data_IF_961845274047
#
_entry.id   IF_961845274047
#
_cell.length_a   1.000
_cell.length_b   1.000
_cell.length_c   1.000
_cell.angle_alpha   90.00
_cell.angle_beta   90.00
_cell.angle_gamma   90.00
#
_symmetry.space_group_name_H-M   'P 1'
#
loop_
_entity.id
_entity.type
_entity.pdbx_description
1 polymer ?
#
# COMPACT_ATOMS: atom_id res chain seq x y z
N UNK A 1 -7.84 34.56 29.12
CA UNK A 1 -8.06 33.24 29.53
C UNK A 1 -9.12 33.09 28.07
N UNK A 2 -8.31 32.52 27.33
CA UNK A 2 -9.22 32.24 25.85
C UNK A 2 -9.48 30.81 25.30
N UNK A 3 -10.28 30.28 25.51
CA UNK A 3 -10.80 29.32 25.75
C UNK A 3 -10.37 28.36 24.16
N UNK A 4 -9.18 27.89 24.37
CA UNK A 4 -8.83 27.26 22.63
C UNK A 4 -9.67 25.92 22.96
N UNK A 5 -10.57 25.74 22.12
CA UNK A 5 -11.11 24.63 21.53
C UNK A 5 -10.53 23.69 21.03
N UNK A 6 -10.03 22.65 21.58
CA UNK A 6 -9.42 21.61 20.78
C UNK A 6 -9.42 21.52 19.29
N UNK A 7 -8.74 22.11 18.72
CA UNK A 7 -8.77 21.74 17.15
C UNK A 7 -8.96 20.52 16.39
N UNK A 8 -9.76 19.59 16.89
CA UNK A 8 -9.57 18.20 15.84
C UNK A 8 -9.59 18.02 14.55
N UNK A 9 -8.87 17.19 13.88
CA UNK A 9 -9.36 17.26 11.99
C UNK A 9 -10.23 17.39 11.68
N UNK A 10 -10.91 18.15 10.77
CA UNK A 10 -11.97 18.09 9.93
C UNK A 10 -12.54 16.65 9.47
N UNK A 11 -14.13 16.95 9.80
CA UNK A 11 -14.58 15.76 9.26
C UNK A 11 -15.34 16.25 7.64
N UNK A 12 -14.81 15.85 6.66
CA UNK A 12 -14.95 16.45 5.30
C UNK A 12 -14.91 15.47 4.27
N UNK A 13 -14.81 13.95 4.79
CA UNK A 13 -14.98 12.78 3.79
C UNK A 13 -16.49 12.33 3.46
N UNK A 14 -16.98 12.48 1.89
CA UNK A 14 -18.16 12.12 1.75
C UNK A 14 -17.41 10.54 1.34
N UNK A 15 -18.90 9.59 1.07
CA UNK A 15 -19.43 8.51 1.28
C UNK A 15 -18.16 7.81 -0.18
N UNK A 16 -18.06 8.69 -0.96
CA UNK A 16 -17.44 8.71 -2.31
C UNK A 16 -15.83 8.55 -2.19
N UNK A 17 -15.64 9.94 -1.75
CA UNK A 17 -14.12 10.06 -0.94
C UNK A 17 -13.61 9.07 -0.36
N UNK A 18 -14.63 8.09 0.68
CA UNK A 18 -13.69 7.17 0.99
C UNK A 18 -13.84 5.81 0.34
N UNK A 19 -14.74 5.89 -0.73
CA UNK A 19 -14.63 4.43 -1.74
C UNK A 19 -13.77 4.80 -2.47
N UNK A 20 -13.46 6.30 -2.85
CA UNK A 20 -12.21 6.51 -3.90
C UNK A 20 -10.99 6.22 -3.73
N UNK A 21 -11.05 6.57 -2.68
CA UNK A 21 -9.54 6.24 -1.02
C UNK A 21 -9.31 4.66 -1.29
N UNK A 22 -10.09 4.44 -0.67
CA UNK A 22 -10.17 3.21 -0.33
C UNK A 22 -10.02 1.80 -2.27
N UNK A 23 -10.18 2.82 -3.27
CA UNK A 23 -9.28 1.79 -4.65
C UNK A 23 -8.25 2.91 -4.86
N UNK A 24 -8.45 3.44 -5.22
CA UNK A 24 -6.55 4.19 -5.28
C UNK A 24 -5.85 4.26 -4.07
N UNK A 25 -6.31 3.69 -3.16
CA UNK A 25 -5.23 3.18 -1.94
C UNK A 25 -5.02 2.31 -2.32
N UNK A 26 -5.33 1.13 -2.82
CA UNK A 26 -4.92 -0.21 -3.19
C UNK A 26 -4.23 -0.43 -4.21
N UNK A 27 -4.69 0.24 -4.96
CA UNK A 27 -4.14 0.53 -7.17
C UNK A 27 -2.80 1.59 -6.65
N UNK A 28 -1.89 0.96 -6.85
CA UNK A 28 -0.64 1.89 -6.76
C UNK A 28 1.00 1.60 -7.15
N UNK A 29 1.65 1.39 -6.98
CA UNK A 29 3.46 0.86 -8.01
C UNK A 29 3.31 -0.35 -7.78
N UNK A 30 3.17 -1.00 -6.68
CA UNK A 30 3.17 -2.31 -6.77
C UNK A 30 2.68 -3.16 -7.30
N UNK A 31 1.69 -2.71 -8.29
CA UNK A 31 0.95 -3.46 -9.06
C UNK A 31 1.52 -3.10 -10.18
N UNK A 32 1.64 -1.77 -10.70
CA UNK A 32 2.36 -1.39 -11.93
C UNK A 32 3.32 -1.71 -12.30
N UNK A 33 4.66 -1.28 -11.60
CA UNK A 33 6.37 -1.47 -11.65
C UNK A 33 7.00 -2.47 -10.89
N UNK A 34 5.89 -2.77 -9.33
CA UNK A 34 6.09 -4.16 -9.15
C UNK A 34 6.20 -5.71 -9.58
N UNK A 35 4.62 -5.68 -10.45
CA UNK A 35 4.33 -6.55 -10.90
C UNK A 35 5.42 -7.01 -11.91
N UNK A 36 6.59 -6.15 -12.41
CA UNK A 36 7.24 -6.99 -13.20
C UNK A 36 8.72 -7.92 -12.44
N UNK A 37 8.99 -7.35 -11.07
CA UNK A 37 9.74 -8.11 -10.77
C UNK A 37 9.28 -9.48 -10.13
N UNK A 38 7.70 -9.49 -9.88
CA UNK A 38 6.97 -10.38 -9.65
C UNK A 38 6.29 -11.71 -11.10
N UNK A 39 6.68 -10.63 -11.73
CA UNK A 39 6.43 -11.72 -13.61
C UNK A 39 7.60 -12.78 -13.38
N UNK A 40 8.40 -12.20 -13.40
CA UNK A 40 10.18 -12.53 -13.62
C UNK A 40 10.05 -13.57 -12.53
N UNK A 41 9.76 -13.50 -11.35
CA UNK A 41 9.84 -14.24 -10.22
C UNK A 41 8.54 -15.65 -10.42
N UNK A 42 7.78 -15.91 -10.54
CA UNK A 42 6.79 -16.57 -10.37
C UNK A 42 5.79 -16.90 -12.25
N UNK A 43 6.44 -16.39 -13.07
CA UNK A 43 5.93 -16.16 -14.35
C UNK A 43 4.21 -16.17 -14.15
N UNK A 44 3.56 -16.76 -15.02
CA UNK A 44 2.01 -16.79 -14.69
C UNK A 44 1.43 -17.80 -13.33
N UNK A 45 2.20 -18.13 -13.44
CA UNK A 45 1.83 -18.81 -11.25
C UNK A 45 1.46 -17.31 -10.29
N UNK A 46 1.59 -16.26 -10.89
CA UNK A 46 2.24 -14.88 -10.26
C UNK A 46 0.34 -14.75 -10.38
N UNK A 47 -0.60 -15.10 -11.04
CA UNK A 47 -2.20 -14.86 -10.79
C UNK A 47 -2.69 -15.60 -10.03
N UNK A 48 -2.24 -16.78 -9.50
CA UNK A 48 -2.46 -17.55 -8.40
C UNK A 48 -1.91 -16.70 -7.07
N UNK A 49 -0.88 -16.11 -6.99
CA UNK A 49 -0.12 -15.57 -6.04
C UNK A 49 -0.74 -14.61 -5.35
N UNK A 50 -1.25 -13.96 -6.44
CA UNK A 50 -2.41 -12.70 -6.08
C UNK A 50 -3.60 -13.23 -6.23
N UNK A 51 -4.36 -14.34 -6.34
CA UNK A 51 -5.73 -15.02 -5.74
C UNK A 51 -5.51 -14.82 -4.08
N UNK A 52 -3.82 -15.70 -3.91
CA UNK A 52 -3.80 -16.07 -2.69
C UNK A 52 -3.48 -14.96 -1.60
N UNK A 53 -2.98 -13.94 -2.07
CA UNK A 53 -2.36 -12.99 -0.84
C UNK A 53 -3.85 -12.18 -1.09
N UNK A 54 -4.66 -11.73 -2.09
CA UNK A 54 -5.91 -10.95 -1.82
C UNK A 54 -6.92 -11.85 -1.03
N UNK A 55 -6.72 -13.48 -1.30
CA UNK A 55 -7.94 -13.61 -0.22
C UNK A 55 -7.48 -13.36 1.59
N UNK A 56 -6.45 -13.45 1.22
CA UNK A 56 -6.07 -13.49 3.25
C UNK A 56 -5.67 -11.91 3.34
N UNK A 57 -5.30 -11.06 2.78
CA UNK A 57 -5.97 -9.42 2.56
C UNK A 57 -6.93 -9.12 2.27
N UNK A 58 -8.19 -9.65 2.43
CA UNK A 58 -9.30 -9.62 2.41
C UNK A 58 -9.87 -10.18 3.94
N UNK A 59 -9.43 -11.00 4.34
CA UNK A 59 -9.68 -11.77 5.60
C UNK A 59 -8.61 -10.88 6.53
N UNK A 60 -7.82 -10.22 6.16
CA UNK A 60 -7.19 -9.30 7.28
C UNK A 60 -8.00 -7.97 7.44
N UNK A 61 -8.98 -7.49 6.15
CA UNK A 61 -9.91 -6.27 6.38
C UNK A 61 -10.78 -6.86 6.71
N UNK A 62 -11.54 -7.81 6.89
CA UNK A 62 -12.25 -8.42 7.66
C UNK A 62 -12.30 -8.06 9.35
N UNK A 63 -11.30 -8.77 9.47
CA UNK A 63 -10.98 -8.52 10.69
C UNK A 63 -10.63 -6.95 11.45
N UNK A 64 -10.41 -5.94 10.46
CA UNK A 64 -10.05 -4.70 10.54
C UNK A 64 -11.73 -3.87 10.72
N UNK A 65 -12.73 -4.43 9.79
CA UNK A 65 -13.57 -4.26 9.70
C UNK A 65 -14.78 -4.54 11.51
N UNK A 66 -14.54 -5.63 11.35
CA UNK A 66 -15.15 -6.36 12.99
C UNK A 66 -14.52 -5.48 13.72
N UNK A 67 -13.53 -4.98 14.41
CA UNK A 67 -13.05 -4.22 15.15
C UNK A 67 -13.42 -2.63 15.15
N UNK A 68 -12.95 -2.17 13.95
CA UNK A 68 -14.05 -0.56 13.81
C UNK A 68 -15.12 -0.37 13.94
N UNK A 69 -16.17 -1.36 13.70
CA UNK A 69 -17.50 -1.38 14.19
C UNK A 69 -18.20 -2.27 15.77
N UNK A 70 -17.10 -2.50 15.93
CA UNK A 70 -17.27 -2.50 17.57
C UNK A 70 -17.41 -1.89 17.91
N UNK A 71 -17.22 -0.60 18.16
CA UNK A 71 -16.66 0.99 18.47
C UNK A 71 -16.85 2.07 17.80
N UNK A 72 -17.60 2.40 17.12
CA UNK A 72 -17.64 3.51 16.17
C UNK A 72 -17.06 5.52 16.04
N UNK A 73 -17.05 5.39 18.49
CA UNK A 73 -16.43 6.48 18.49
C UNK A 73 -14.96 5.95 18.51
N UNK A 74 -14.05 5.06 18.59
CA UNK A 74 -12.63 4.82 18.27
C UNK A 74 -12.58 4.91 16.32
N UNK A 75 -11.85 5.92 16.34
CA UNK A 75 -11.06 6.67 15.16
C UNK A 75 -9.98 5.93 14.34
N UNK A 76 -9.20 4.54 14.94
CA UNK A 76 -8.14 3.85 14.31
C UNK A 76 -8.33 2.76 14.82
N UNK A 77 -7.48 1.80 14.16
CA UNK A 77 -7.26 0.31 14.69
C UNK A 77 -6.08 0.26 15.43
N UNK A 78 -5.13 1.59 15.81
CA UNK A 78 -4.32 1.74 16.51
C UNK A 78 -4.63 1.43 18.14
N UNK A 79 -5.76 2.38 18.06
CA UNK A 79 -6.08 2.48 19.59
C UNK A 79 -6.97 1.10 20.15
N UNK A 80 -7.45 0.57 18.81
CA UNK A 80 -8.05 -0.70 19.02
C UNK A 80 -6.71 -1.92 19.34
N UNK A 81 -5.54 -1.72 18.85
CA UNK A 81 -4.24 -2.24 19.51
C UNK A 81 -3.52 -2.07 21.46
N UNK A 82 -4.00 -0.57 21.58
CA UNK A 82 -3.76 -0.10 22.64
C UNK A 82 -4.72 -0.42 24.30
N UNK A 83 -6.12 -0.76 23.35
CA UNK A 83 -7.24 -1.17 24.33
C UNK A 83 -7.25 -3.25 24.43
N UNK A 84 -6.56 -3.59 23.55
CA UNK A 84 -6.83 -4.93 23.65
C UNK A 84 -5.34 -5.52 24.03
N UNK A 85 -3.97 -4.74 23.20
CA UNK A 85 -2.71 -5.25 23.54
C UNK A 85 -1.88 -4.38 24.77
N UNK A 86 -2.30 -3.08 24.71
CA UNK A 86 -1.99 -2.18 26.08
C UNK A 86 -0.64 -1.09 25.23
N UNK A 87 0.13 0.08 26.21
CA UNK A 87 0.22 0.75 25.72
C UNK A 87 1.86 0.89 25.03
N UNK A 88 2.41 -0.22 25.48
CA UNK A 88 3.37 -0.57 24.23
C UNK A 88 3.49 -1.51 23.13
N UNK A 89 2.33 -2.06 23.07
CA UNK A 89 1.92 -2.41 21.38
C UNK A 89 1.65 -0.98 20.93
N UNK A 90 0.85 -0.56 21.22
CA UNK A 90 0.14 0.91 20.70
C UNK A 90 1.21 1.86 20.20
N UNK A 91 2.41 1.92 21.09
CA UNK A 91 3.19 3.07 20.91
C UNK A 91 4.54 2.15 19.61
N UNK A 92 4.64 0.97 19.63
CA UNK A 92 5.60 -0.18 18.58
C UNK A 92 4.28 -0.11 17.09
N UNK A 93 3.40 -0.69 17.17
CA UNK A 93 2.48 -0.48 16.21
C UNK A 93 2.44 1.36 15.37
N UNK A 94 2.36 2.18 16.44
CA UNK A 94 2.05 3.37 15.57
C UNK A 94 3.58 3.87 14.77
N UNK A 95 4.44 3.71 15.27
CA UNK A 95 6.32 3.95 14.72
C UNK A 95 6.44 2.67 13.81
N UNK A 96 5.90 1.78 13.72
CA UNK A 96 5.91 0.74 12.55
C UNK A 96 4.97 0.56 11.32
N UNK A 97 3.70 1.34 11.69
CA UNK A 97 2.84 2.31 10.63
C UNK A 97 3.17 3.20 10.20
N UNK A 98 4.11 4.55 10.71
CA UNK A 98 4.48 5.43 10.38
C UNK A 98 5.82 4.85 9.55
N UNK A 99 6.58 4.14 9.80
CA UNK A 99 7.90 3.72 8.49
C UNK A 99 6.94 2.84 7.71
N UNK A 100 6.13 2.03 8.05
CA UNK A 100 4.93 1.55 6.52
C UNK A 100 4.84 2.06 5.40
N UNK A 101 4.21 3.67 5.93
CA UNK A 101 3.52 4.55 5.15
C UNK A 101 4.45 5.27 4.56
N UNK A 102 6.13 5.74 5.53
CA UNK A 102 7.38 6.17 5.07
C UNK A 102 7.87 5.67 3.79
N UNK A 103 7.74 4.32 4.08
CA UNK A 103 8.69 3.44 2.90
C UNK A 103 7.73 2.91 2.09
N UNK A 104 6.25 3.47 1.87
CA UNK A 104 5.64 3.23 0.61
C UNK A 104 5.55 4.66 -0.22
N UNK A 105 6.10 5.62 0.62
CA UNK A 105 5.80 7.05 0.14
C UNK A 105 7.33 6.92 -0.58
N UNK A 106 8.46 6.47 0.04
CA UNK A 106 10.01 6.54 -0.97
C UNK A 106 9.52 5.68 -2.09
N UNK A 107 9.04 4.48 -2.42
CA UNK A 107 8.76 3.33 -3.44
C UNK A 107 7.92 4.38 -4.46
N UNK A 108 6.65 4.89 -3.76
CA UNK A 108 6.06 5.74 -5.19
C UNK A 108 6.90 6.86 -5.33
N UNK A 109 7.82 7.44 -4.78
CA UNK A 109 8.53 8.41 -5.34
C UNK A 109 9.72 7.81 -6.30
N UNK A 110 10.56 7.07 -5.81
CA UNK A 110 11.26 6.24 -7.07
C UNK A 110 10.72 5.54 -8.08
N UNK A 111 9.39 5.12 -8.09
CA UNK A 111 8.54 5.46 -9.37
C UNK A 111 8.36 5.69 -10.10
N UNK A 112 7.78 6.93 -9.61
CA UNK A 112 7.92 8.36 -10.01
C UNK A 112 9.14 8.96 -11.32
N UNK A 113 10.17 8.47 -10.64
CA UNK A 113 11.50 8.76 -11.38
C UNK A 113 11.85 7.48 -12.66
N UNK A 114 11.68 6.62 -11.99
CA UNK A 114 11.27 5.28 -13.48
C UNK A 114 10.41 5.63 -14.74
N UNK A 115 9.50 6.48 -14.16
CA UNK A 115 8.39 6.71 -15.05
C UNK A 115 8.70 7.87 -15.68
N UNK A 116 9.07 8.62 -15.35
CA UNK A 116 9.60 9.55 -16.34
C UNK A 116 10.94 9.83 -17.19
N UNK A 117 11.72 8.45 -17.20
CA UNK A 117 12.83 8.26 -17.74
C UNK A 117 12.41 7.79 -19.09
N UNK A 118 10.96 7.11 -18.65
CA UNK A 118 10.32 6.92 -20.38
C UNK A 118 10.57 8.04 -21.11
N UNK A 119 10.11 8.71 -20.91
CA UNK A 119 9.23 9.76 -21.89
C UNK A 119 11.10 11.17 -21.93
N UNK A 120 12.12 10.51 -20.84
CA UNK A 120 13.28 11.64 -20.64
C UNK A 120 14.07 10.84 -20.12
N UNK A 121 14.74 9.95 -21.04
CA UNK A 121 15.92 8.63 -20.78
C UNK A 121 17.05 9.65 -19.87
N UNK A 122 17.50 10.47 -19.98
CA UNK A 122 18.98 11.12 -20.08
C UNK A 122 18.46 11.80 -18.45
N UNK A 123 17.32 12.17 -18.04
CA UNK A 123 17.01 12.26 -16.52
C UNK A 123 17.06 11.76 -15.49
N UNK A 124 17.93 12.14 -14.40
CA UNK A 124 18.51 11.18 -13.17
C UNK A 124 17.48 10.87 -12.92
N UNK A 125 17.48 9.65 -12.18
CA UNK A 125 15.81 9.57 -11.28
C UNK A 125 15.94 9.58 -10.29
N UNK A 126 16.92 10.28 -9.48
CA UNK A 126 16.64 11.10 -8.32
C UNK A 126 16.12 12.33 -8.28
N UNK A 127 16.10 13.32 -9.23
CA UNK A 127 15.54 14.48 -9.91
C UNK A 127 13.88 14.46 -9.56
N UNK A 128 13.48 13.41 -9.81
CA UNK A 128 12.32 13.20 -10.28
C UNK A 128 11.52 13.06 -8.67
N UNK A 129 11.99 12.17 -7.59
CA UNK A 129 11.70 12.62 -6.51
C UNK A 129 11.25 13.56 -5.63
N UNK A 130 12.91 14.03 -5.93
CA UNK A 130 12.63 15.65 -5.44
C UNK A 130 12.37 16.74 -5.70
N UNK A 131 11.47 16.92 -6.76
CA UNK A 131 10.36 17.77 -7.45
C UNK A 131 9.35 17.13 -6.83
N UNK A 132 8.64 16.16 -6.36
CA UNK A 132 7.93 14.85 -6.51
C UNK A 132 7.29 15.95 -4.57
N UNK A 133 8.45 15.23 -4.27
CA UNK A 133 8.12 15.71 -2.61
C UNK A 133 8.14 17.22 -2.43
N UNK A 134 8.75 18.48 -3.04
CA UNK A 134 8.58 19.80 -3.14
C UNK A 134 7.22 20.35 -3.14
N UNK A 135 6.71 19.27 -4.52
CA UNK A 135 5.35 19.87 -4.95
C UNK A 135 4.02 19.33 -3.98
N UNK A 136 4.28 17.95 -3.68
CA UNK A 136 2.96 16.99 -2.82
C UNK A 136 3.18 17.76 -1.52
N UNK A 137 4.30 18.31 -0.75
CA UNK A 137 4.43 18.98 0.55
C UNK A 137 3.49 20.43 0.36
N UNK A 138 4.13 21.29 -0.65
CA UNK A 138 3.55 22.08 -0.90
C UNK A 138 2.00 22.43 -1.30
N UNK A 139 1.46 21.32 -2.00
CA UNK A 139 -0.23 21.25 -1.53
C UNK A 139 -0.70 20.68 -0.88
N UNK A 140 0.39 19.78 0.08
CA UNK A 140 -0.40 19.70 1.37
C UNK A 140 -0.93 20.37 2.58
N UNK A 141 0.31 20.90 2.60
CA UNK A 141 0.45 22.48 3.17
C UNK A 141 -0.41 23.52 3.34
N UNK A 142 -1.38 23.71 1.71
CA UNK A 142 -2.45 24.56 1.25
C UNK A 142 -3.71 24.26 1.77
N UNK A 143 -4.32 23.30 1.30
CA UNK A 143 -5.54 22.53 1.86
C UNK A 143 -6.02 21.05 1.55
N UNK A 144 -6.70 20.72 2.77
CA UNK A 144 -7.02 19.17 3.13
C UNK A 144 -8.05 18.75 2.09
N UNK A 145 -8.92 19.96 1.85
CA UNK A 145 -9.93 19.55 0.94
C UNK A 145 -10.20 19.28 -0.28
N UNK A 146 -8.83 19.81 -0.84
CA UNK A 146 -8.26 19.04 -2.50
C UNK A 146 -7.66 17.73 -2.05
N UNK A 147 -7.57 17.16 -1.17
CA UNK A 147 -7.10 15.72 -0.79
C UNK A 147 -7.89 14.75 -1.88
N UNK A 148 -9.08 15.12 -0.92
CA UNK A 148 -10.48 14.01 -1.21
C UNK A 148 -10.94 14.03 -2.96
N UNK A 149 -11.17 15.33 -3.24
CA UNK A 149 -11.05 16.06 -4.67
C UNK A 149 -10.14 14.94 -5.72
N UNK A 150 -8.47 15.37 -5.32
CA UNK A 150 -7.62 14.64 -6.40
C UNK A 150 -7.63 13.76 -6.18
N UNK A 151 -8.10 12.49 -5.00
CA UNK A 151 -7.47 10.89 -5.23
C UNK A 151 -9.00 11.16 -6.08
N UNK A 152 -9.90 11.76 -5.48
CA UNK A 152 -11.14 11.09 -6.85
C UNK A 152 -10.69 10.92 -7.95
N UNK A 153 -10.29 12.28 -8.59
CA UNK A 153 -9.75 11.92 -10.04
C UNK A 153 -8.68 11.33 -10.12
N UNK A 154 -7.68 10.65 -9.67
CA UNK A 154 -6.68 10.01 -9.99
C UNK A 154 -6.84 8.80 -9.64
N UNK A 155 -8.17 8.19 -8.77
CA UNK A 155 -8.36 6.88 -8.07
C UNK A 155 -9.08 6.80 -10.00
N UNK A 156 -9.87 7.57 -10.57
CA UNK A 156 -10.83 7.32 -11.74
C UNK A 156 -9.86 7.29 -12.63
N UNK A 157 -9.26 7.87 -12.70
CA UNK A 157 -7.90 7.45 -13.99
C UNK A 157 -7.69 6.26 -14.02
N UNK A 158 -7.18 5.75 -13.07
CA UNK A 158 -6.85 4.26 -12.57
C UNK A 158 -7.40 3.55 -12.91
N UNK A 159 -8.66 3.61 -12.49
CA UNK A 159 -9.69 2.96 -12.56
C UNK A 159 -10.20 2.60 -14.25
N UNK A 160 -9.99 3.50 -15.19
CA UNK A 160 -10.57 3.46 -16.42
C UNK A 160 -9.42 2.72 -17.44
N UNK A 161 -8.01 3.37 -17.07
CA UNK A 161 -7.49 2.66 -17.38
C UNK A 161 -6.83 1.37 -17.44
N UNK A 162 -7.05 0.41 -16.22
CA UNK A 162 -6.92 -0.85 -15.98
C UNK A 162 -8.45 -1.60 -16.80
N UNK A 163 -9.72 -1.09 -16.59
CA UNK A 163 -10.81 -1.57 -17.20
C UNK A 163 -10.41 -1.34 -18.58
N UNK A 164 -9.55 -0.38 -19.58
CA UNK A 164 -9.59 0.00 -20.99
C UNK A 164 -8.75 -0.92 -21.15
N UNK A 165 -7.42 -1.43 -20.47
CA UNK A 165 -5.91 -2.01 -20.78
C UNK A 165 -6.96 -3.30 -20.59
N UNK A 166 -7.56 -4.05 -19.93
CA UNK A 166 -8.48 -5.13 -19.94
C UNK A 166 -9.40 -5.56 -21.05
N UNK A 167 -10.32 -4.83 -21.73
CA UNK A 167 -11.07 -4.59 -23.14
C UNK A 167 -10.00 -4.81 -23.88
N UNK A 168 -9.39 -4.35 -23.86
CA UNK A 168 -8.17 -3.78 -25.49
C UNK A 168 -7.47 -5.13 -25.39
N UNK A 169 -6.60 -5.41 -24.21
CA UNK A 169 -6.07 -6.95 -24.13
C UNK A 169 -7.12 -8.25 -24.36
N UNK A 170 -8.15 -8.44 -24.03
CA UNK A 170 -8.71 -9.36 -24.42
C UNK A 170 -9.38 -9.50 -25.91
N UNK A 171 -9.76 -8.15 -26.61
CA UNK A 171 -9.90 -8.05 -27.61
C UNK A 171 -8.58 -8.67 -28.74
N UNK A 172 -7.58 -8.02 -28.55
CA UNK A 172 -6.39 -8.36 -28.84
C UNK A 172 -6.00 -10.21 -28.67
N UNK A 173 -6.24 -10.35 -27.76
CA UNK A 173 -6.35 -12.01 -27.37
C UNK A 173 -7.01 -12.88 -28.33
N UNK A 174 -8.48 -12.27 -28.46
CA UNK A 174 -9.46 -12.65 -29.10
C UNK A 174 -9.16 -12.76 -30.20
N UNK A 175 -8.43 -11.60 -31.12
CA UNK A 175 -8.21 -11.28 -32.41
C UNK A 175 -7.26 -12.42 -32.99
N UNK A 176 -6.19 -12.88 -31.93
CA UNK A 176 -5.20 -13.16 -32.36
C UNK A 176 -3.93 -12.16 -32.88
N UNK A 177 -3.89 -10.81 -32.50
CA UNK A 177 -3.60 -10.08 -32.94
C UNK A 177 -1.78 -10.10 -33.06
N UNK A 178 -1.12 -10.16 -33.99
CA UNK A 178 0.18 -10.50 -34.16
C UNK A 178 1.30 -9.00 -34.51
N UNK A 179 1.83 -8.95 -34.00
CA UNK A 179 2.69 -7.47 -34.43
C UNK A 179 3.84 -7.68 -33.57
N UNK A 180 5.11 -7.32 -33.75
CA UNK A 180 7.00 -7.49 -33.45
C UNK A 180 6.94 -9.16 -33.04
N UNK A 181 6.54 -9.80 -33.57
CA UNK A 181 7.15 -11.15 -33.69
C UNK A 181 6.12 -12.04 -32.34
N UNK A 182 5.19 -11.28 -31.81
CA UNK A 182 4.46 -11.74 -30.86
C UNK A 182 2.71 -12.11 -30.98
N UNK A 183 2.43 -13.08 -30.30
CA UNK A 183 1.05 -13.39 -30.80
C UNK A 183 -0.19 -12.98 -29.00
N UNK A 184 -0.54 -12.06 -29.60
CA UNK A 184 -1.52 -12.27 -28.18
C UNK A 184 -2.51 -13.54 -28.29
N UNK A 185 -2.38 -14.32 -27.12
CA UNK A 185 -3.29 -15.47 -27.17
C UNK A 185 -3.13 -15.80 -25.72
N UNK A 186 -4.09 -16.79 -25.17
CA UNK A 186 -4.52 -17.33 -23.52
C UNK A 186 -2.75 -18.42 -23.63
N UNK A 187 -2.41 -19.13 -24.68
CA UNK A 187 -1.05 -19.74 -24.65
C UNK A 187 -0.33 -18.98 -24.37
N UNK A 188 0.24 -17.47 -24.20
CA UNK A 188 1.25 -17.47 -24.01
C UNK A 188 1.27 -17.47 -21.58
N UNK A 189 0.44 -17.82 -21.86
CA UNK A 189 0.08 -18.72 -19.99
C UNK A 189 0.98 -19.55 -19.93
N UNK A 190 1.25 -21.11 -20.99
CA UNK A 190 1.53 -21.90 -20.36
C UNK A 190 2.48 -22.34 -21.72
N UNK A 191 2.38 -21.56 -22.83
CA UNK A 191 3.59 -22.09 -23.73
C UNK A 191 4.95 -21.55 -23.85
N UNK A 192 5.31 -20.56 -22.76
CA UNK A 192 6.57 -20.52 -22.49
C UNK A 192 7.09 -21.24 -20.74
N UNK A 193 7.23 -22.27 -20.67
CA UNK A 193 7.30 -22.97 -19.85
C UNK A 193 6.45 -23.93 -18.80
N UNK A 194 5.05 -23.45 -18.88
CA UNK A 194 4.09 -23.72 -18.21
C UNK A 194 3.65 -22.76 -17.48
N UNK A 195 2.66 -23.32 -16.89
CA UNK A 195 1.84 -22.47 -15.42
C UNK A 195 2.83 -21.77 -14.40
N UNK A 196 3.40 -22.91 -14.34
CA UNK A 196 4.48 -23.22 -13.03
C UNK A 196 6.31 -22.90 -13.75
N UNK A 197 6.44 -22.02 -14.82
CA UNK A 197 7.53 -21.97 -15.20
C UNK A 197 8.95 -21.95 -14.79
N UNK A 198 8.56 -20.74 -13.68
CA UNK A 198 9.61 -21.21 -12.85
C UNK A 198 9.99 -21.58 -11.16
N UNK A 199 9.07 -23.22 -11.36
CA UNK A 199 8.53 -23.71 -10.40
C UNK A 199 7.51 -23.16 -8.76
N UNK A 200 7.59 -24.11 -8.22
CA UNK A 200 7.38 -23.63 -7.39
C UNK A 200 7.99 -22.81 -6.00
N UNK A 201 9.09 -22.76 -5.88
CA UNK A 201 10.32 -21.44 -5.71
C UNK A 201 10.51 -20.25 -6.21
N UNK A 202 10.15 -20.08 -6.99
CA UNK A 202 9.80 -18.96 -8.15
C UNK A 202 8.62 -18.38 -7.68
N UNK A 203 7.52 -19.22 -8.03
CA UNK A 203 5.97 -18.89 -7.00
C UNK A 203 6.18 -18.59 -5.76
N UNK A 204 6.77 -19.35 -4.86
CA UNK A 204 6.91 -18.64 -3.48
C UNK A 204 7.34 -17.05 -3.41
N UNK A 205 8.62 -16.99 -4.06
CA UNK A 205 9.48 -15.82 -4.06
C UNK A 205 8.40 -14.69 -4.74
N UNK A 206 7.44 -14.46 -5.52
CA UNK A 206 6.76 -12.99 -5.56
C UNK A 206 5.94 -13.09 -4.43
N UNK A 207 5.51 -13.63 -3.77
CA UNK A 207 4.44 -13.09 -2.40
C UNK A 207 5.22 -11.71 -1.74
N UNK A 208 6.25 -11.74 -1.47
CA UNK A 208 6.92 -10.37 -0.90
C UNK A 208 6.28 -9.15 -1.79
N UNK A 209 6.67 -8.96 -2.98
CA UNK A 209 6.26 -8.33 -3.50
C UNK A 209 4.36 -7.90 -4.38
N UNK A 210 3.73 -9.24 -4.30
CA UNK A 210 2.46 -9.15 -4.37
C UNK A 210 1.80 -8.56 -2.82
N UNK A 211 2.43 -8.68 -1.64
CA UNK A 211 1.86 -8.28 -0.65
C UNK A 211 2.05 -7.07 -0.41
N UNK A 212 3.26 -6.47 -1.07
CA UNK A 212 3.80 -5.38 -1.39
C UNK A 212 2.33 -3.97 -2.20
N UNK A 213 2.00 -4.82 -2.99
CA UNK A 213 0.68 -4.14 -3.94
C UNK A 213 -0.10 -4.46 -3.40
N UNK A 214 -0.60 -4.87 -2.39
CA UNK A 214 -2.18 -4.58 -1.76
C UNK A 214 -1.67 -3.65 -0.71
N UNK A 215 -1.03 -3.32 -0.11
CA UNK A 215 -0.64 -1.87 1.40
C UNK A 215 -1.06 -1.17 0.37
N UNK A 216 -1.85 -0.82 1.68
CA UNK A 216 -2.71 1.12 1.48
C UNK A 216 -4.11 0.24 1.79
N UNK A 217 -4.47 -1.12 1.40
CA UNK A 217 -5.82 -1.23 1.66
C UNK A 217 -6.64 -1.32 3.03
N UNK A 218 -5.85 -0.90 4.03
CA UNK A 218 -6.49 -0.48 5.23
C UNK A 218 -6.45 0.59 5.49
N UNK A 219 -5.89 1.51 4.25
CA UNK A 219 -6.89 3.15 4.49
C UNK A 219 -7.92 3.28 4.98
N UNK A 220 -8.75 2.17 4.61
CA UNK A 220 -9.98 2.52 5.08
C UNK A 220 -10.80 2.25 6.01
N UNK A 221 -9.67 1.65 6.96
CA UNK A 221 -9.56 1.65 8.53
C UNK A 221 -9.12 3.25 9.51
N UNK A 222 -8.31 3.92 8.52
CA UNK A 222 -7.85 5.05 9.24
C UNK A 222 -9.15 6.10 8.82
N UNK A 223 -9.65 6.23 7.45
CA UNK A 223 -11.08 6.99 7.30
C UNK A 223 -12.20 6.48 8.19
N UNK A 224 -11.98 5.73 8.53
CA UNK A 224 -13.63 5.10 9.03
C UNK A 224 -13.66 6.51 10.30
N UNK A 225 -13.06 6.88 11.11
CA UNK A 225 -13.13 7.82 12.13
C UNK A 225 -13.67 9.32 11.79
N UNK A 226 -13.20 9.41 10.41
CA UNK A 226 -13.73 10.40 9.17
C UNK A 226 -14.51 10.44 8.13
N UNK A 227 -15.43 9.18 8.69
CA UNK A 227 -17.24 8.73 7.68
C UNK A 227 -18.04 8.81 8.30
N UNK A 228 -18.39 10.01 7.56
CA UNK A 228 -20.14 10.47 8.31
C UNK A 228 -21.44 9.11 9.07
N UNK A 229 -21.10 7.81 7.98
CA UNK A 229 -21.91 6.71 8.25
C UNK A 229 -21.09 5.40 8.33
N UNK A 230 -20.43 5.29 9.43
CA UNK A 230 -19.02 4.06 9.22
C UNK A 230 -19.89 2.96 9.07
N UNK A 231 -21.30 2.74 10.10
CA UNK A 231 -22.13 1.39 9.89
C UNK A 231 -22.29 0.94 8.64
N UNK A 232 -22.63 1.76 7.49
CA UNK A 232 -23.15 1.49 6.05
C UNK A 232 -21.72 1.20 5.35
N UNK A 233 -20.88 2.27 5.26
CA UNK A 233 -19.97 2.56 4.63
C UNK A 233 -19.11 1.49 4.61
N UNK A 234 -18.43 1.55 6.06
CA UNK A 234 -17.21 0.46 5.99
C UNK A 234 -17.43 -0.77 5.31
N UNK A 235 -18.88 -1.85 5.56
CA UNK A 235 -19.05 -3.33 5.19
C UNK A 235 -18.93 -3.29 3.37
N UNK A 236 -19.10 -1.54 3.46
CA UNK A 236 -19.86 -1.94 1.47
C UNK A 236 -17.91 -2.05 0.74
N UNK A 237 -17.11 -1.06 1.64
CA UNK A 237 -16.09 -1.09 0.68
C UNK A 237 -15.07 -1.93 1.33
N UNK A 238 -15.31 -2.69 2.52
CA UNK A 238 -14.01 -4.07 2.92
C UNK A 238 -15.08 -5.14 1.83
N UNK A 239 -16.15 -4.80 1.91
CA UNK A 239 -16.99 -6.32 0.74
C UNK A 239 -16.34 -6.24 -0.43
N UNK A 240 -16.28 -5.34 -0.94
CA UNK A 240 -15.80 -4.67 -2.12
C UNK A 240 -14.93 -5.13 -2.72
N UNK A 241 -13.85 -5.30 -2.09
CA UNK A 241 -12.33 -5.65 -1.92
C UNK A 241 -12.15 -6.75 -2.86
N UNK A 242 -13.03 -8.39 -2.64
CA UNK A 242 -12.49 -9.24 -3.38
C UNK A 242 -12.57 -8.88 -4.87
N UNK A 243 -14.03 -8.11 -5.58
CA UNK A 243 -14.66 -7.84 -6.98
C UNK A 243 -13.14 -7.12 -7.56
N UNK A 244 -12.38 -6.09 -6.45
CA UNK A 244 -11.31 -5.16 -7.23
C UNK A 244 -10.06 -6.33 -7.21
N UNK A 245 -9.88 -6.96 -6.15
CA UNK A 245 -8.58 -7.85 -6.14
C UNK A 245 -8.59 -8.60 -7.32
N UNK A 246 -9.79 -9.39 -7.83
CA UNK A 246 -10.37 -10.37 -9.52
C UNK A 246 -9.87 -9.32 -10.17
N UNK A 247 -10.44 -8.09 -10.51
CA UNK A 247 -10.44 -7.23 -11.85
C UNK A 247 -8.87 -6.69 -11.75
N UNK A 248 -8.06 -5.89 -10.79
CA UNK A 248 -7.18 -5.11 -11.30
C UNK A 248 -6.73 -6.17 -11.11
N UNK A 249 -5.96 -6.78 -10.11
CA UNK A 249 -4.81 -7.85 -9.93
C UNK A 249 -4.70 -8.75 -10.39
N UNK A 250 -5.90 -9.88 -10.40
CA UNK A 250 -5.79 -11.33 -11.31
C UNK A 250 -5.98 -10.98 -12.76
N UNK A 251 -7.25 -10.51 -12.91
CA UNK A 251 -7.63 -10.05 -14.40
C UNK A 251 -6.77 -9.40 -15.39
N UNK A 252 -6.18 -7.99 -14.60
CA UNK A 252 -4.96 -7.52 -15.17
C UNK A 252 -4.09 -8.00 -15.88
N UNK A 253 -3.18 -8.52 -14.86
CA UNK A 253 -2.06 -9.54 -15.25
C UNK A 253 -2.22 -10.83 -15.62
N UNK A 254 -3.86 -11.18 -15.88
CA UNK A 254 -3.94 -12.74 -16.56
C UNK A 254 -3.66 -12.07 -17.96
N UNK A 255 -4.78 -10.69 -18.42
CA UNK A 255 -4.75 -9.97 -19.63
C UNK A 255 -3.12 -9.83 -20.41
N UNK A 256 -2.10 -9.33 -19.70
CA UNK A 256 -1.39 -8.46 -19.90
C UNK A 256 -0.60 -9.70 -20.38
N UNK A 257 0.18 -11.03 -19.63
CA UNK A 257 0.66 -11.93 -19.60
C UNK A 257 0.26 -12.92 -20.91
N UNK A 258 -1.19 -13.20 -21.67
CA UNK A 258 -2.14 -13.04 -22.52
C UNK A 258 -1.40 -12.30 -23.40
N UNK A 259 -1.35 -10.92 -23.38
CA UNK A 259 -1.07 -10.31 -24.52
C UNK A 259 0.46 -10.43 -25.13
N UNK A 260 1.34 -10.72 -23.84
CA UNK A 260 2.87 -10.29 -24.08
C UNK A 260 3.41 -11.27 -23.57
N UNK A 261 4.14 -11.82 -24.23
CA UNK A 261 5.50 -13.27 -23.03
C UNK A 261 6.00 -13.19 -22.23
N UNK A 262 5.58 -13.75 -20.78
CA UNK A 262 6.52 -13.23 -19.22
C UNK A 262 7.85 -13.11 -19.47
N UNK A 263 8.39 -13.87 -20.01
CA UNK A 263 9.42 -14.61 -20.28
C UNK A 263 10.29 -12.86 -20.92
N UNK A 264 9.64 -11.99 -21.43
CA UNK A 264 10.24 -10.56 -22.12
C UNK A 264 9.96 -9.95 -21.27
N UNK A 265 9.41 -10.18 -20.43
CA UNK A 265 9.25 -8.69 -19.14
C UNK A 265 9.90 -8.31 -18.57
N UNK A 266 10.93 -6.83 -18.64
CA UNK A 266 12.06 -6.91 -18.14
C UNK A 266 11.20 -5.87 -16.70
N UNK A 267 12.65 -5.87 -15.44
CA UNK A 267 12.35 -5.10 -14.15
C UNK A 267 12.63 -3.76 -14.13
N UNK A 268 13.27 -2.90 -15.42
CA UNK A 268 13.17 -1.83 -15.52
C UNK A 268 12.19 -0.67 -15.51
N UNK A 269 11.20 -1.41 -16.50
CA UNK A 269 9.79 0.05 -16.65
C UNK A 269 8.64 -1.16 -15.91
N UNK A 270 7.34 0.06 -15.77
CA UNK A 270 6.32 -0.89 -16.24
C UNK A 270 5.85 -2.14 -16.74
N UNK A 271 5.49 -3.02 -16.62
CA UNK A 271 4.70 -4.18 -17.56
C UNK A 271 4.09 -4.07 -18.25
N UNK A 272 2.94 -3.06 -17.93
CA UNK A 272 1.94 -2.78 -18.25
C UNK A 272 2.07 -1.76 -19.63
N UNK A 273 3.15 -0.87 -19.54
CA UNK A 273 3.97 -0.28 -20.54
C UNK A 273 4.56 -0.83 -21.58
N UNK A 274 5.34 -1.81 -21.07
CA UNK A 274 6.43 -2.86 -21.51
C UNK A 274 5.40 -3.70 -22.78
N UNK A 275 4.36 -4.23 -22.08
CA UNK A 275 3.45 -5.01 -23.14
C UNK A 275 3.00 -4.27 -24.25
N UNK A 276 2.46 -2.76 -24.35
CA UNK A 276 1.91 -2.06 -25.50
C UNK A 276 3.46 -1.48 -26.34
N UNK A 277 4.61 -1.51 -25.35
CA UNK A 277 5.57 -1.02 -26.58
C UNK A 277 6.14 -2.09 -27.64
N UNK A 278 6.21 -3.78 -26.47
CA UNK A 278 6.61 -4.92 -26.90
C UNK A 278 5.72 -5.55 -28.41
N UNK A 279 4.36 -4.91 -28.08
CA UNK A 279 3.21 -5.18 -29.15
C UNK A 279 3.71 -3.82 -30.35
N UNK A 280 4.63 -2.85 -30.05
CA UNK A 280 4.60 -1.67 -31.53
C UNK A 280 3.42 -0.63 -30.59
N UNK A 281 2.47 -0.70 -30.03
CA UNK A 281 1.99 0.36 -29.76
C UNK A 281 1.95 1.34 -28.97
N UNK A 282 2.98 2.12 -29.44
CA UNK A 282 3.80 3.32 -28.80
C UNK A 282 3.00 4.35 -28.09
N UNK A 283 1.48 4.69 -28.92
CA UNK A 283 0.34 5.85 -28.18
C UNK A 283 0.06 5.07 -27.18
N UNK A 284 -0.45 3.86 -26.94
CA UNK A 284 -0.22 3.21 -25.53
C UNK A 284 0.18 2.79 -25.04
N UNK A 285 1.77 2.85 -25.30
CA UNK A 285 2.41 2.49 -23.67
C UNK A 285 2.89 4.00 -23.30
N UNK A 286 3.10 5.05 -24.01
CA UNK A 286 3.08 6.85 -23.84
C UNK A 286 1.40 6.66 -22.64
N UNK A 287 0.15 6.22 -23.23
CA UNK A 287 -0.54 6.84 -22.68
C UNK A 287 -1.02 6.32 -20.97
N UNK A 288 -0.21 4.64 -20.74
CA UNK A 288 -0.62 4.07 -19.62
C UNK A 288 1.11 4.60 -18.90
N UNK A 289 1.92 4.78 -19.40
CA UNK A 289 2.77 5.62 -18.49
C UNK A 289 2.25 6.75 -18.20
N UNK A 290 1.51 7.28 -18.29
CA UNK A 290 1.11 8.43 -17.84
C UNK A 290 0.08 8.21 -16.43
N UNK A 291 -0.79 7.37 -17.00
CA UNK A 291 -1.52 6.37 -15.95
C UNK A 291 -0.75 5.99 -14.80
N UNK A 292 0.40 5.22 -15.05
CA UNK A 292 0.76 4.61 -14.05
C UNK A 292 2.30 5.89 -13.07
N UNK A 293 2.32 6.85 -14.05
CA UNK A 293 2.34 8.18 -13.17
C UNK A 293 1.86 8.91 -12.22
N UNK A 294 0.33 8.84 -12.90
CA UNK A 294 -0.17 9.62 -11.76
C UNK A 294 -0.72 8.58 -10.51
N UNK A 295 -0.88 7.21 -11.14
CA UNK A 295 -0.98 6.56 -9.45
C UNK A 295 0.10 6.47 -8.82
N UNK A 296 1.33 6.52 -8.84
CA UNK A 296 2.84 6.59 -8.26
C UNK A 296 2.56 8.07 -7.48
N UNK A 297 1.83 9.50 -7.85
CA UNK A 297 1.83 10.38 -7.17
C UNK A 297 0.86 10.40 -6.19
N UNK A 298 -0.06 9.71 -6.88
CA UNK A 298 -1.36 9.69 -6.11
C UNK A 298 -1.36 9.47 -4.76
N UNK A 299 -0.03 7.91 -5.00
CA UNK A 299 0.23 7.05 -3.84
C UNK A 299 0.93 7.52 -2.69
N UNK A 300 2.09 8.30 -3.30
CA UNK A 300 2.90 9.36 -2.60
C UNK A 300 2.25 10.44 -1.68
N UNK A 301 1.40 10.84 -2.64
CA UNK A 301 0.17 11.93 -1.86
C UNK A 301 -0.83 11.30 -0.87
N UNK A 302 -1.02 10.08 -0.72
CA UNK A 302 -2.06 9.14 0.27
C UNK A 302 -0.77 8.99 1.36
N UNK A 303 0.32 8.37 0.88
CA UNK A 303 1.58 8.07 1.99
C UNK A 303 2.12 9.32 3.08
N UNK A 304 2.09 10.60 2.17
CA UNK A 304 2.33 11.46 3.08
C UNK A 304 1.17 12.17 4.15
N UNK A 305 0.07 12.19 3.38
CA UNK A 305 -1.33 12.38 4.10
C UNK A 305 -1.21 11.51 5.23
N UNK A 306 -0.90 9.99 5.19
CA UNK A 306 -1.19 8.98 6.09
C UNK A 306 0.47 9.46 7.27
N UNK A 307 1.30 9.15 6.86
CA UNK A 307 2.34 9.61 7.53
C UNK A 307 1.94 10.45 8.82
N UNK A 308 1.47 12.09 8.46
CA UNK A 308 1.46 13.12 9.29
C UNK A 308 0.13 12.72 10.62
N UNK A 309 -0.90 12.31 9.61
CA UNK A 309 -1.86 11.92 10.80
C UNK A 309 -1.67 10.77 11.64
N UNK A 310 -0.83 9.85 11.10
CA UNK A 310 0.14 9.12 12.26
C UNK A 310 0.75 9.56 13.07
N UNK A 311 1.45 10.41 13.20
CA UNK A 311 1.96 11.29 13.50
C UNK A 311 1.65 12.21 15.15
N UNK A 312 0.21 12.52 14.06
CA UNK A 312 -0.64 13.48 14.84
C UNK A 312 -1.17 12.37 16.17
N UNK A 313 -1.69 11.41 15.63
CA UNK A 313 -2.41 10.15 16.60
C UNK A 313 -1.70 9.98 17.71
N UNK A 314 -0.19 9.60 17.40
CA UNK A 314 0.67 9.17 18.58
C UNK A 314 1.16 9.97 19.35
N UNK A 315 1.19 11.70 19.19
CA UNK A 315 1.30 12.93 19.97
C UNK A 315 0.16 13.26 20.55
N UNK A 316 -0.73 12.51 20.37
CA UNK A 316 -2.18 12.85 21.40
C UNK A 316 -2.30 11.98 21.79
N UNK A 317 -2.17 10.66 21.95
CA UNK A 317 -2.07 9.41 23.03
C UNK A 317 -0.59 9.75 23.85
N UNK A 318 0.35 10.68 23.45
CA UNK A 318 1.68 10.87 24.29
C UNK A 318 2.88 9.89 23.87
N UNK A 319 2.67 9.53 23.15
CA UNK A 319 3.38 8.06 22.51
C UNK A 319 4.41 8.47 21.32
N UNK A 320 4.80 9.99 21.01
CA UNK A 320 5.53 10.72 20.45
C UNK A 320 5.75 12.74 20.71
N UNK A 321 6.49 13.28 20.54
CA UNK A 321 6.62 14.95 20.85
C UNK A 321 5.35 15.68 20.99
N UNK A 322 5.01 16.50 21.88
CA UNK A 322 3.64 17.13 21.86
C UNK A 322 3.75 17.97 20.91
N UNK A 323 4.89 18.59 19.87
CA UNK A 323 4.86 19.56 18.97
C UNK A 323 4.26 18.93 17.58
N UNK A 324 4.15 17.57 17.69
CA UNK A 324 3.30 16.66 16.77
C UNK A 324 1.71 16.52 17.14
N UNK A 325 1.30 16.89 17.48
CA UNK A 325 0.16 17.26 17.64
C UNK A 325 -0.89 18.58 17.50
N UNK A 326 0.39 19.47 17.31
CA UNK A 326 0.26 20.77 16.85
C UNK A 326 -0.70 20.83 15.35
N UNK A 327 -1.78 21.24 15.64
CA UNK A 327 -2.33 21.30 14.17
C UNK A 327 -2.60 23.01 13.41
N UNK A 328 -2.21 22.91 12.38
CA UNK A 328 -2.50 25.06 11.47
C UNK A 328 -3.75 25.19 11.02
N UNK A 329 -3.94 26.45 11.12
CA UNK A 329 -5.69 26.61 10.54
C UNK A 329 -6.43 26.25 9.56
N UNK A 330 -5.85 25.21 8.84
CA UNK A 330 -6.09 24.73 7.84
C UNK A 330 -6.63 23.26 8.69
N UNK A 331 -6.32 22.87 9.78
CA UNK A 331 -6.15 21.80 10.27
C UNK A 331 -5.59 20.33 9.93
N UNK A 332 -4.35 21.32 9.29
CA UNK A 332 -3.31 20.25 8.67
C UNK A 332 -2.26 19.65 10.05
N UNK A 333 -1.63 18.44 10.62
CA UNK A 333 -0.36 18.66 11.30
C UNK A 333 0.66 18.51 10.73
N UNK A 334 1.10 20.04 9.96
CA UNK A 334 2.18 20.40 9.55
C UNK A 334 3.56 20.01 10.09
N UNK A 335 3.54 20.04 11.03
CA UNK A 335 5.18 19.77 12.01
C UNK A 335 5.22 18.25 11.62
N UNK A 336 3.99 17.01 11.62
CA UNK A 336 4.43 15.97 11.34
C UNK A 336 4.60 15.33 10.00
N UNK A 337 3.72 16.08 9.20
CA UNK A 337 4.10 16.35 7.53
C UNK A 337 5.84 16.67 7.11
N UNK A 338 6.08 17.71 7.56
CA UNK A 338 7.72 18.30 7.20
C UNK A 338 8.09 17.39 7.65
N UNK A 339 8.10 16.85 9.21
CA UNK A 339 9.04 15.91 9.99
C UNK A 339 9.65 14.64 8.75
N UNK A 340 8.36 14.04 8.43
CA UNK A 340 8.31 12.92 7.18
C UNK A 340 9.08 13.39 6.25
N UNK A 341 8.66 14.31 5.76
CA UNK A 341 8.45 15.19 4.66
C UNK A 341 10.55 15.45 4.55
N UNK A 342 10.88 15.53 5.79
CA UNK A 342 12.84 15.26 5.77
C UNK A 342 13.32 13.86 5.63
N UNK A 343 12.53 12.76 6.21
CA UNK A 343 12.81 11.56 6.33
C UNK A 343 12.58 10.74 4.63
N UNK A 344 11.12 11.57 3.77
CA UNK A 344 11.51 11.14 2.39
C UNK A 344 12.92 11.94 1.71
N UNK A 345 13.36 12.68 2.11
CA UNK A 345 14.52 12.87 1.21
C UNK A 345 15.82 12.46 1.40
N UNK A 346 15.67 10.86 2.03
CA UNK A 346 16.67 9.96 2.02
C UNK A 346 16.56 9.55 0.95
N UNK A 347 15.19 9.25 -0.09
CA UNK A 347 14.96 8.30 -1.23
C UNK A 347 15.39 9.22 -2.19
N UNK A 348 16.25 10.68 -2.20
CA UNK A 348 16.67 11.19 -3.15
C UNK A 348 18.38 10.52 -3.18
N UNK A 349 18.56 11.20 -1.98
CA UNK A 349 20.18 10.07 -2.03
C UNK A 349 20.51 8.86 -2.36
N UNK A 350 19.57 8.01 -1.74
CA UNK A 350 19.38 6.69 -2.31
C UNK A 350 19.03 6.14 -3.81
N UNK A 351 18.38 7.57 -4.60
CA UNK A 351 18.43 6.92 -5.65
C UNK A 351 19.27 7.37 -6.34
N UNK A 352 20.34 8.29 -6.17
CA UNK A 352 21.42 8.99 -6.15
C UNK A 352 22.81 7.96 -6.31
N UNK A 353 22.71 7.15 -5.53
CA UNK A 353 23.30 6.18 -4.74
C UNK A 353 23.30 4.60 -5.54
N UNK A 354 21.94 4.51 -5.57
CA UNK A 354 21.97 2.48 -5.73
C UNK A 354 20.35 3.21 -6.71
N UNK A 355 20.49 3.56 -7.72
CA UNK A 355 19.19 3.79 -8.71
C UNK A 355 18.22 2.83 -9.14
N UNK A 356 19.13 1.19 -8.81
CA UNK A 356 18.78 -0.20 -9.56
C UNK A 356 18.55 -0.65 -8.78
N UNK A 357 18.79 -0.93 -7.30
CA UNK A 357 18.33 -1.74 -6.27
C UNK A 357 17.37 -1.13 -5.44
N UNK A 358 16.90 0.46 -5.28
CA UNK A 358 16.08 1.16 -4.01
C UNK A 358 14.91 1.14 -4.22
N UNK A 359 14.09 0.53 -5.29
CA UNK A 359 12.96 0.19 -5.53
C UNK A 359 12.40 -0.92 -4.63
N UNK A 360 13.76 -2.06 -4.83
CA UNK A 360 13.26 -3.32 -3.97
C UNK A 360 13.95 -3.36 -2.87
N UNK A 361 14.64 -2.71 -2.17
CA UNK A 361 15.09 -2.27 -0.91
C UNK A 361 14.21 -1.81 -0.09
N UNK A 362 13.66 -0.48 -0.59
CA UNK A 362 12.50 0.28 0.08
C UNK A 362 11.11 -0.42 0.31
N UNK A 363 10.97 -1.35 -0.85
CA UNK A 363 9.09 -2.00 -0.77
C UNK A 363 9.23 -3.20 0.09
N UNK A 364 10.63 -3.80 0.23
CA UNK A 364 10.96 -4.68 0.81
C UNK A 364 10.58 -3.99 2.90
N UNK A 365 11.53 -3.20 3.16
CA UNK A 365 10.77 -2.18 4.55
C UNK A 365 9.73 -2.37 4.50
N UNK A 366 9.14 -1.56 3.69
CA UNK A 366 7.29 -1.12 3.47
C UNK A 366 6.63 -2.28 3.73
N UNK A 367 6.50 -3.87 2.85
CA UNK A 367 6.27 -5.06 2.97
C UNK A 367 6.40 -5.53 4.58
N UNK A 368 7.55 -5.50 5.01
CA UNK A 368 7.68 -6.08 6.42
C UNK A 368 7.15 -5.52 7.27
N UNK A 369 6.80 -4.09 7.28
CA UNK A 369 6.33 -3.01 8.65
C UNK A 369 4.59 -3.22 8.39
N UNK A 370 4.37 -3.37 7.17
CA UNK A 370 3.36 -3.41 6.75
C UNK A 370 2.27 -4.66 7.49
N UNK A 371 3.54 -5.92 6.77
CA UNK A 371 2.62 -7.46 7.58
C UNK A 371 3.03 -7.25 9.28
N UNK A 372 3.93 -6.49 9.98
CA UNK A 372 3.79 -6.99 11.41
C UNK A 372 2.79 -5.73 11.54
N UNK A 373 2.08 -4.90 11.15
CA UNK A 373 0.81 -3.76 11.74
C UNK A 373 0.09 -4.80 11.29
N UNK A 374 -0.33 -5.75 10.24
CA UNK A 374 -1.32 -6.59 10.27
C UNK A 374 -1.44 -7.38 10.85
N UNK A 375 -0.25 -7.82 11.51
CA UNK A 375 -0.10 -9.26 12.53
C UNK A 375 -0.88 -8.58 13.68
N UNK A 376 -0.32 -7.29 14.15
CA UNK A 376 -0.82 -7.28 15.30
C UNK A 376 -2.48 -6.74 15.36
N UNK A 377 -2.81 -6.15 14.34
CA UNK A 377 -4.49 -6.16 14.37
C UNK A 377 -5.03 -7.25 14.39
N UNK A 378 -4.32 -8.32 13.72
CA UNK A 378 -5.07 -9.73 13.61
C UNK A 378 -5.24 -10.16 15.67
N UNK A 379 -4.14 -9.83 15.97
CA UNK A 379 -3.88 -10.27 17.48
C UNK A 379 -4.75 -9.48 18.14
N UNK A 380 -5.06 -8.28 17.96
CA UNK A 380 -5.88 -7.34 18.85
C UNK A 380 -7.24 -8.26 18.14
N UNK A 381 -7.56 -8.81 17.41
CA UNK A 381 -8.98 -9.00 16.85
C UNK A 381 -8.82 -10.06 17.48
N UNK A 382 -8.12 -11.28 17.95
CA UNK A 382 -8.44 -12.45 18.20
C UNK A 382 -8.76 -12.15 19.45
N UNK A 383 -7.97 -11.06 20.38
CA UNK A 383 -8.06 -11.03 21.67
C UNK A 383 -9.81 -9.79 21.83
N UNK A 384 -10.08 -9.00 20.96
CA UNK A 384 -11.37 -8.88 20.86
C UNK A 384 -12.28 -10.06 20.52
N UNK A 385 -12.58 -10.51 20.21
CA UNK A 385 -13.29 -12.07 19.96
C UNK A 385 -13.20 -12.73 21.66
N UNK A 386 -12.48 -12.47 22.46
CA UNK A 386 -12.49 -13.11 23.92
C UNK A 386 -13.31 -12.67 24.39
N UNK A 387 -13.92 -11.31 24.08
CA UNK A 387 -14.77 -10.42 24.62
C UNK A 387 -16.21 -10.54 24.45
N UNK A 388 -17.17 -10.83 25.23
CA UNK A 388 -18.73 -10.49 25.38
C UNK A 388 -19.23 -9.78 24.30
N UNK A 389 -18.45 -8.50 24.30
CA UNK A 389 -19.01 -7.28 23.03
C UNK A 389 -18.81 -8.47 21.48
N UNK A 390 -18.06 -8.81 21.40
CA UNK A 390 -17.78 -9.76 20.23
C UNK A 390 -18.93 -10.49 20.11
N UNK A 391 -20.25 -10.87 20.38
CA UNK A 391 -21.34 -11.91 20.30
C UNK A 391 -22.21 -10.98 19.44
N UNK A 392 -22.13 -9.66 19.72
CA UNK A 392 -23.25 -8.75 19.66
C UNK A 392 -23.00 -7.92 18.31
N UNK A 393 -21.69 -8.53 17.51
CA UNK A 393 -21.52 -7.16 16.28
C UNK A 393 -21.64 -7.48 15.41
N UNK A 394 -22.41 -6.56 14.70
CA UNK A 394 -23.86 -6.95 13.34
C UNK A 394 -22.42 -7.05 12.31
N UNK A 395 -21.01 -6.95 12.38
CA UNK A 395 -20.33 -7.15 11.10
C UNK A 395 -19.25 -7.93 11.61
N UNK A 396 -18.86 -9.28 11.40
CA UNK A 396 -18.35 -10.78 11.67
C UNK A 396 -17.23 -11.08 10.78
N UNK A 397 -16.34 -11.15 10.92
CA UNK A 397 -15.41 -12.11 9.94
C UNK A 397 -15.98 -13.56 9.77
N UNK A 398 -15.66 -14.31 8.63
CA UNK A 398 -16.11 -15.14 8.29
C UNK A 398 -14.84 -16.49 9.14
N UNK A 399 -16.01 -17.74 9.48
CA UNK A 399 -15.04 -18.69 9.88
C UNK A 399 -13.91 -18.87 10.95
N UNK A 400 -14.00 -17.51 11.98
CA UNK A 400 -13.45 -17.13 12.71
C UNK A 400 -13.64 -18.72 13.91
N UNK A 401 -12.39 -19.07 14.79
CA UNK A 401 -10.99 -18.48 14.78
C UNK A 401 -10.20 -18.90 13.30
N UNK A 402 -10.28 -20.34 12.43
CA UNK A 402 -9.18 -20.28 11.48
C UNK A 402 -8.85 -19.39 10.60
N UNK A 403 -9.87 -18.37 10.12
CA UNK A 403 -8.99 -17.40 9.10
C UNK A 403 -8.41 -16.76 9.95
N UNK A 404 -8.27 -16.36 10.97
CA UNK A 404 -7.06 -15.72 12.04
C UNK A 404 -5.96 -15.94 11.59
N UNK A 405 -5.91 -17.18 12.57
CA UNK A 405 -4.45 -17.71 12.47
C UNK A 405 -3.93 -18.44 11.24
N UNK A 406 -4.91 -18.79 10.19
CA UNK A 406 -4.04 -18.78 8.79
C UNK A 406 -3.37 -17.61 8.26
N UNK A 407 -4.61 -16.70 8.22
CA UNK A 407 -4.40 -15.12 7.74
C UNK A 407 -2.76 -15.00 8.46
N UNK A 408 -2.39 -15.00 9.74
CA UNK A 408 -1.33 -14.57 10.25
C UNK A 408 -0.23 -15.52 9.89
N UNK A 409 -0.41 -16.73 9.91
CA UNK A 409 0.30 -17.85 9.36
C UNK A 409 1.07 -17.83 8.20
N UNK A 410 0.16 -17.14 6.89
CA UNK A 410 0.65 -16.88 5.48
C UNK A 410 1.12 -15.64 5.44
N UNK A 411 1.00 -14.25 6.80
CA UNK A 411 1.84 -13.24 6.71
C UNK A 411 3.35 -13.77 7.65
N UNK A 412 3.48 -15.06 8.57
CA UNK A 412 4.41 -15.21 8.85
C UNK A 412 5.42 -15.81 8.39
N UNK A 413 4.68 -16.50 7.30
CA UNK A 413 5.39 -17.46 5.90
C UNK A 413 6.54 -16.25 5.03
N UNK A 414 5.35 -15.41 4.94
CA UNK A 414 5.81 -13.98 4.13
C UNK A 414 7.21 -13.71 4.57
N UNK A 415 7.17 -12.86 5.82
CA UNK A 415 8.68 -12.61 6.77
C UNK A 415 9.72 -13.20 6.71
N UNK A 416 9.17 -14.87 6.83
CA UNK A 416 10.20 -15.83 6.45
C UNK A 416 10.67 -15.72 4.75
N UNK A 417 10.50 -15.79 3.93
CA UNK A 417 10.98 -15.71 2.73
C UNK A 417 10.96 -14.01 2.49
N UNK A 418 11.26 -13.13 2.90
CA UNK A 418 11.31 -11.93 2.73
C UNK A 418 13.19 -12.26 3.74
N UNK A 419 13.15 -12.75 4.98
CA UNK A 419 14.20 -13.02 5.84
C UNK A 419 15.54 -13.53 5.05
N UNK A 420 15.02 -14.86 4.01
CA UNK A 420 16.07 -16.04 3.24
C UNK A 420 16.50 -14.96 1.99
N UNK A 421 15.70 -14.37 1.64
CA UNK A 421 16.00 -13.77 0.01
C UNK A 421 17.20 -12.59 0.46
N UNK A 422 18.04 -12.81 -0.29
CA UNK A 422 19.77 -12.21 -0.76
C UNK A 422 19.62 -10.80 -0.67
N UNK A 423 18.60 -10.35 -1.73
CA UNK A 423 18.12 -9.33 -2.11
C UNK A 423 17.26 -8.02 -1.23
N UNK A 424 16.55 -8.81 -0.06
CA UNK A 424 15.81 -8.35 0.86
C UNK A 424 16.61 -8.08 2.23
N UNK A 425 17.41 -9.45 2.84
CA UNK A 425 17.94 -8.99 3.68
C UNK A 425 18.25 -7.93 4.61
N UNK A 426 18.86 -7.03 3.89
CA UNK A 426 19.29 -5.77 4.76
C UNK A 426 18.28 -4.83 5.15
N UNK A 427 17.36 -4.71 4.18
CA UNK A 427 15.93 -4.13 4.40
C UNK A 427 15.60 -4.90 5.92
N UNK A 428 15.52 -5.92 5.88
CA UNK A 428 14.37 -7.00 6.62
C UNK A 428 15.14 -6.72 8.28
N UNK A 429 16.90 -7.15 7.85
CA UNK A 429 17.78 -6.77 9.54
C UNK A 429 17.73 -5.29 9.97
N UNK A 430 17.16 -4.37 9.08
CA UNK A 430 17.34 -2.94 9.35
C UNK A 430 15.97 -2.43 9.85
N UNK A 431 15.22 -3.52 9.55
CA UNK A 431 13.13 -3.44 10.30
C UNK A 431 13.28 -4.21 11.28
N UNK A 432 13.77 -5.02 11.42
CA UNK A 432 14.22 -5.99 12.86
C UNK A 432 14.25 -5.30 14.19
N UNK A 433 16.01 -4.46 13.62
CA UNK A 433 16.63 -3.45 14.42
C UNK A 433 15.39 -1.99 14.93
N UNK A 434 14.71 -1.47 13.83
CA UNK A 434 13.62 -0.97 14.25
C UNK A 434 12.78 -0.99 15.08
N UNK A 435 11.98 -2.44 14.89
CA UNK A 435 10.95 -2.73 16.01
C UNK A 435 11.67 -3.25 17.41
N UNK A 436 12.71 -3.67 17.24
CA UNK A 436 13.04 -3.80 18.38
C UNK A 436 13.42 -3.30 19.10
N UNK A 437 14.31 -1.60 18.52
CA UNK A 437 14.29 -0.29 19.49
C UNK A 437 13.08 0.31 19.83
N UNK A 438 11.90 -0.15 18.82
CA UNK A 438 10.99 0.90 19.13
C UNK A 438 10.01 -0.06 20.62
N UNK A 439 10.31 -1.30 20.55
CA UNK A 439 9.64 -2.21 21.48
C UNK A 439 10.63 -1.62 22.88
N UNK A 440 11.78 -1.83 22.67
CA UNK A 440 12.56 -1.43 24.03
C UNK A 440 12.63 0.18 24.36
N UNK A 441 12.38 1.09 23.09
CA UNK A 441 12.50 2.47 23.70
C UNK A 441 11.10 2.82 24.32
N UNK A 442 9.92 2.38 24.22
CA UNK A 442 9.16 2.44 25.27
C UNK A 442 9.33 2.67 26.66
N UNK A 443 10.01 2.04 27.01
CA UNK A 443 10.53 1.94 28.52
C UNK A 443 11.41 3.06 28.92
N UNK A 444 11.64 3.89 28.09
CA UNK A 444 12.45 4.84 27.89
C UNK A 444 11.68 6.24 28.27
N UNK A 445 10.96 5.69 27.20
CA UNK A 445 9.87 7.04 26.70
C UNK A 445 8.69 7.27 27.88
N UNK A 446 8.36 6.00 28.74
CA UNK A 446 7.79 6.21 29.66
C UNK A 446 7.85 6.99 30.60
N UNK A 447 9.06 6.76 31.11
CA UNK A 447 9.86 7.29 32.11
C UNK A 447 10.08 8.86 31.97
N UNK A 448 10.22 8.85 30.56
CA UNK A 448 10.17 10.42 30.14
C UNK A 448 8.43 11.00 30.81
N UNK A 449 7.66 10.76 30.18
CA UNK A 449 6.50 10.99 30.59
C UNK A 449 6.09 10.78 31.49
N UNK A 450 6.69 10.26 32.23
CA UNK A 450 6.24 10.51 33.86
C UNK A 450 7.37 11.36 34.70
N UNK A 451 8.25 11.87 34.37
CA UNK A 451 8.94 13.43 34.51
C UNK A 451 8.50 14.45 34.11
N UNK A 452 7.74 14.51 32.98
CA UNK A 452 7.26 16.21 32.47
C UNK A 452 5.90 16.02 32.22
#
# INVERSE_FOLDING_TARGET
MDNQSERELSRGLKARHVQMIAIGGAIGTGLFLGSGSAIKAAGPALILAYAITGLFAYLMMRAVGELLLSNTKIRSFIDFVRIYLGDKWEFAIGWAYWLSWASLAMADLTASGIYLRYWFPSLPQWVTPLIVIIVLVTFNLINVRWFGELESWFASIKVFAILALIVVGIGMVLTGFHTGGNTASFGNLVSHGGFFATGFKGFIMAFPMVIFAFTGIEMVGLTAGETEKPERDLPKAINSVPLRIGLFYVGAIAVIMSVYPWDQIDTSQSPFVQVFSGMGINFAATLVNFVVLTAALSAANSAIFSTSRTLYVLAKNKQAPKSLARVSKNMVPVTGMLASAIFFLAVVLLNYFYPSKIFEMITSVATMSFIFVWILILVAHIKYKQTEKSAHNPYKMPWFPATSYLTIGFFVIVLIILAFDPSTRLSVFLTIIFFGLMLIGYSSWSKHLNKV
#
